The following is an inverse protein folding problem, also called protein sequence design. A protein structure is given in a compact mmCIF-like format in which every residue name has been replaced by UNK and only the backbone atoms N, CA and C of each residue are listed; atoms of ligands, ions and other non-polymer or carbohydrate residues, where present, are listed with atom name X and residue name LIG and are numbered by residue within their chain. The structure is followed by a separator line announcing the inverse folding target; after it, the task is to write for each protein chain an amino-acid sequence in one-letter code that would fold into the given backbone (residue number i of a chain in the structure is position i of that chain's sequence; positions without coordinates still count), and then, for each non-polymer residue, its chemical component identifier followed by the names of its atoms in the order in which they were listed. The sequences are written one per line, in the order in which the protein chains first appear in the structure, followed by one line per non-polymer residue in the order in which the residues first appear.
data_IF_245353310614
#
_entry.id   IF_245353310614
#
_cell.length_a   1.000
_cell.length_b   1.000
_cell.length_c   1.000
_cell.angle_alpha   90.00
_cell.angle_beta   90.00
_cell.angle_gamma   90.00
#
_symmetry.space_group_name_H-M   'P 1'
#
loop_
_entity.id
_entity.type
_entity.pdbx_description
1 polymer ?
#
# COMPACT_ATOMS: atom_id res chain seq x y z
N UNK A 1 -4.69 27.20 -49.99
CA UNK A 1 -4.46 26.24 -48.94
C UNK A 1 -4.95 26.36 -47.64
N UNK A 2 -6.52 26.02 -47.14
CA UNK A 2 -6.68 26.07 -46.10
C UNK A 2 -6.55 24.88 -45.10
N UNK A 3 -5.68 25.29 -43.91
CA UNK A 3 -5.47 24.31 -42.95
C UNK A 3 -6.52 24.16 -42.24
N UNK A 4 -7.04 22.97 -42.08
CA UNK A 4 -8.28 22.88 -40.98
C UNK A 4 -7.48 22.00 -39.75
N UNK A 5 -7.10 22.87 -38.66
CA UNK A 5 -6.33 22.40 -37.52
C UNK A 5 -7.77 22.08 -36.42
N UNK A 6 -7.84 20.89 -36.49
CA UNK A 6 -8.53 20.02 -35.58
C UNK A 6 -8.59 20.31 -34.65
N UNK A 7 -9.48 21.07 -33.73
CA UNK A 7 -9.72 21.07 -31.89
C UNK A 7 -10.10 20.00 -31.75
N UNK A 8 -8.93 19.18 -30.87
CA UNK A 8 -9.04 18.09 -29.89
C UNK A 8 -9.47 18.73 -28.73
N UNK A 9 -11.30 18.74 -28.57
CA UNK A 9 -11.52 19.21 -27.30
C UNK A 9 -11.30 18.03 -26.52
N UNK A 10 -10.44 18.35 -25.60
CA UNK A 10 -9.78 18.13 -24.41
C UNK A 10 -11.21 17.56 -23.64
N UNK A 11 -11.94 16.58 -23.87
CA UNK A 11 -13.31 15.83 -23.12
C UNK A 11 -12.43 15.16 -21.51
N UNK A 12 -12.73 16.56 -20.68
CA UNK A 12 -12.37 16.32 -19.25
C UNK A 12 -13.69 15.96 -18.78
N UNK A 13 -13.81 14.38 -18.46
CA UNK A 13 -14.49 13.61 -18.12
C UNK A 13 -13.84 14.10 -16.75
N UNK A 14 -14.68 14.71 -15.74
CA UNK A 14 -14.45 14.61 -14.06
C UNK A 14 -14.73 13.56 -13.51
N UNK A 15 -14.23 12.79 -13.91
CA UNK A 15 -14.53 11.34 -12.99
C UNK A 15 -15.32 12.07 -11.66
N UNK A 16 -15.93 11.84 -11.03
CA UNK A 16 -16.99 12.10 -9.75
C UNK A 16 -15.95 11.41 -9.02
N UNK A 17 -15.40 12.12 -8.11
CA UNK A 17 -15.05 12.25 -6.49
C UNK A 17 -14.26 10.85 -6.24
N UNK A 18 -13.49 10.00 -7.27
CA UNK A 18 -13.01 8.71 -6.73
C UNK A 18 -11.74 9.33 -5.85
N UNK A 19 -11.46 8.95 -4.57
CA UNK A 19 -10.59 9.20 -3.82
C UNK A 19 -9.32 8.15 -4.22
N UNK A 20 -8.04 8.33 -5.30
CA UNK A 20 -7.30 7.50 -5.91
C UNK A 20 -6.22 7.94 -4.97
N UNK A 21 -5.08 6.89 -4.33
CA UNK A 21 -4.31 6.86 -3.55
C UNK A 21 -3.44 7.02 -5.03
N UNK A 22 -2.52 7.56 -4.88
CA UNK A 22 -1.63 7.67 -6.11
C UNK A 22 -0.01 7.81 -5.41
N UNK A 23 1.05 6.56 -5.66
CA UNK A 23 2.28 6.26 -5.04
C UNK A 23 3.45 6.69 -6.64
N UNK A 24 4.21 7.91 -6.18
CA UNK A 24 5.47 7.91 -6.90
C UNK A 24 6.49 7.58 -6.60
N UNK A 25 7.31 6.77 -7.68
CA UNK A 25 8.49 6.94 -7.33
C UNK A 25 9.55 6.45 -8.33
N UNK A 26 10.88 7.20 -8.47
CA UNK A 26 11.51 7.88 -7.55
C UNK A 26 10.91 9.13 -7.23
N UNK A 27 11.01 9.91 -5.92
CA UNK A 27 10.31 11.53 -5.62
C UNK A 27 11.90 12.03 -5.75
N UNK A 28 13.04 11.56 -6.21
CA UNK A 28 14.15 13.08 -6.69
C UNK A 28 15.06 12.63 -7.45
N UNK A 29 15.09 11.18 -8.41
CA UNK A 29 16.16 10.94 -9.20
C UNK A 29 15.35 10.72 -10.43
N UNK A 30 16.53 10.55 -11.42
CA UNK A 30 16.32 9.60 -12.91
C UNK A 30 16.23 8.40 -12.49
N UNK A 31 15.18 7.84 -13.17
CA UNK A 31 14.41 6.75 -12.96
C UNK A 31 13.20 6.20 -13.61
N UNK A 32 12.78 4.72 -13.87
CA UNK A 32 11.44 4.62 -14.03
C UNK A 32 10.41 4.85 -12.99
N UNK A 33 9.48 5.50 -13.64
CA UNK A 33 8.21 6.01 -12.73
C UNK A 33 6.92 5.26 -12.55
N UNK A 34 6.86 4.36 -11.23
CA UNK A 34 6.04 3.56 -11.03
C UNK A 34 5.00 4.24 -10.47
N UNK A 35 3.54 3.71 -11.25
CA UNK A 35 2.46 4.39 -10.60
C UNK A 35 1.51 3.24 -9.89
N UNK A 36 1.00 3.44 -8.65
CA UNK A 36 0.32 2.66 -7.61
C UNK A 36 -0.89 3.61 -7.87
N UNK A 37 -2.41 2.70 -8.22
CA UNK A 37 -3.53 3.83 -8.11
C UNK A 37 -4.40 2.59 -7.07
N UNK A 38 -5.23 3.31 -6.39
CA UNK A 38 -5.78 2.49 -5.55
C UNK A 38 -7.56 3.28 -5.74
N UNK A 39 -8.06 2.27 -6.17
CA UNK A 39 -9.75 2.69 -6.39
C UNK A 39 -10.49 1.94 -4.92
N UNK A 40 -11.05 3.07 -4.35
CA UNK A 40 -12.21 2.72 -2.96
C UNK A 40 -13.32 2.54 -3.71
N UNK A 41 -13.96 1.00 -3.05
CA UNK A 41 -15.66 1.16 -3.40
C UNK A 41 -16.10 0.37 -2.41
N UNK A 42 -17.46 0.30 -2.27
CA UNK A 42 -17.94 -0.42 -0.70
C UNK A 42 -18.00 -1.60 -1.09
N UNK A 43 -18.08 -2.45 -2.18
CA UNK A 43 -17.97 -3.31 -2.88
C UNK A 43 -16.65 -4.52 -2.38
N UNK A 44 -15.52 -3.24 -2.53
CA UNK A 44 -14.12 -4.02 -2.32
C UNK A 44 -13.91 -4.41 -0.87
N UNK A 45 -13.86 -5.63 -0.22
CA UNK A 45 -13.32 -5.82 0.96
C UNK A 45 -11.85 -5.62 1.35
N UNK A 46 -11.81 -4.83 2.61
CA UNK A 46 -10.67 -4.24 3.03
C UNK A 46 -8.87 -4.83 2.48
N UNK A 47 -8.58 -4.85 2.03
CA UNK A 47 -7.58 -5.44 1.31
C UNK A 47 -5.97 -5.33 1.94
N UNK A 48 -5.85 -6.84 3.06
CA UNK A 48 -4.31 -6.43 3.29
C UNK A 48 -3.20 -6.92 2.20
N UNK A 49 -2.42 -5.97 1.58
CA UNK A 49 -1.67 -5.97 0.89
C UNK A 49 -0.17 -5.25 1.09
N UNK A 50 1.01 -5.65 -0.08
CA UNK A 50 2.08 -5.03 -0.30
C UNK A 50 3.10 -5.39 -1.48
N UNK A 51 3.74 -3.94 -1.58
CA UNK A 51 4.34 -3.38 -2.68
C UNK A 51 5.73 -3.65 -2.75
N UNK A 52 7.05 -4.47 -2.73
CA UNK A 52 8.08 -4.51 -2.69
C UNK A 52 8.72 -4.82 -3.72
N UNK A 53 9.72 -4.25 -3.61
CA UNK A 53 11.03 -4.80 -5.27
C UNK A 53 11.77 -5.67 -4.41
N UNK A 54 12.22 -6.54 -5.31
CA UNK A 54 13.27 -7.96 -5.60
C UNK A 54 14.21 -7.32 -6.08
N UNK A 55 15.00 -8.38 -6.34
CA UNK A 55 16.56 -8.49 -7.53
C UNK A 55 15.52 -9.51 -8.16
N UNK A 56 16.32 -10.11 -9.55
CA UNK A 56 16.06 -10.90 -9.75
C UNK A 56 15.70 -12.81 -9.59
N UNK A 57 17.21 -12.53 -8.34
CA UNK A 57 17.40 -14.06 -7.44
C UNK A 57 16.16 -14.06 -6.67
N UNK A 58 15.09 -12.84 -6.20
CA UNK A 58 14.45 -13.14 -5.28
C UNK A 58 14.95 -12.36 -4.02
N UNK A 59 16.02 -11.55 -3.86
CA UNK A 59 16.60 -10.89 -2.41
C UNK A 59 15.42 -9.35 -2.81
N UNK A 60 15.29 -9.31 -1.33
CA UNK A 60 14.30 -8.24 -1.24
C UNK A 60 15.62 -7.24 -1.12
N UNK A 61 14.72 -5.98 -1.83
CA UNK A 61 15.30 -4.23 -1.89
C UNK A 61 14.29 -3.51 -0.92
N UNK A 62 13.36 -3.30 -1.11
CA UNK A 62 12.64 -1.97 -0.21
C UNK A 62 11.32 -1.97 -0.48
N UNK A 63 10.26 -1.85 0.31
CA UNK A 63 8.96 -2.03 0.32
C UNK A 63 8.47 -0.55 -0.34
N UNK A 64 7.94 -0.82 -0.93
CA UNK A 64 6.93 0.41 -1.75
C UNK A 64 5.80 1.17 -1.56
N UNK A 65 4.95 -0.10 -0.41
CA UNK A 65 3.77 0.18 -0.12
C UNK A 65 3.42 -1.00 0.81
N UNK A 66 2.83 -0.38 1.79
CA UNK A 66 2.16 -1.66 2.92
C UNK A 66 1.38 -1.21 3.51
N UNK A 67 -0.57 -1.53 3.55
CA UNK A 67 -1.39 -1.66 4.06
C UNK A 67 -1.50 -0.94 5.99
N UNK A 68 -1.67 0.00 6.10
CA UNK A 68 -1.34 0.74 6.84
C UNK A 68 -1.69 0.10 8.70
N UNK A 69 -2.62 -0.97 8.39
CA UNK A 69 -2.29 -2.11 10.02
C UNK A 69 -1.22 -2.79 9.55
N UNK A 70 -0.68 -2.87 8.96
CA UNK A 70 0.86 -3.78 9.02
C UNK A 70 1.51 -2.82 9.00
N UNK A 71 1.83 -1.95 8.40
CA UNK A 71 2.61 -0.95 8.84
C UNK A 71 3.11 -0.27 10.28
N UNK A 72 1.66 -0.17 10.83
CA UNK A 72 1.81 0.15 12.15
C UNK A 72 1.92 -0.66 13.23
N UNK A 73 1.49 -2.01 12.84
CA UNK A 73 1.44 -2.69 14.21
C UNK A 73 -0.39 -2.83 14.85
N UNK A 74 -1.00 -1.73 14.13
CA UNK A 74 -2.15 -1.21 14.91
C UNK A 74 -3.25 -1.84 14.23
N UNK A 75 -4.17 -2.65 14.67
CA UNK A 75 -5.59 -3.27 14.08
C UNK A 75 -6.94 -2.26 14.09
N UNK A 76 -7.99 -2.04 13.64
CA UNK A 76 -9.16 -1.63 14.13
C UNK A 76 -9.74 -2.13 15.32
N UNK A 77 -9.28 -3.39 15.14
CA UNK A 77 -10.17 -3.94 16.21
C UNK A 77 -9.18 -5.28 17.19
N UNK A 78 -8.05 -4.71 17.33
CA UNK A 78 -6.67 -5.49 17.96
C UNK A 78 -7.08 -5.48 19.45
N UNK A 79 -7.81 -5.13 20.53
CA UNK A 79 -7.90 -5.50 21.20
C UNK A 79 -9.40 -5.38 22.22
N UNK A 80 -10.00 -5.82 23.27
CA UNK A 80 -11.24 -5.59 23.88
C UNK A 80 -11.01 -5.00 25.15
N UNK A 81 -11.63 -3.75 25.42
CA UNK A 81 -11.93 -3.25 26.73
C UNK A 81 -12.93 -2.87 27.30
N UNK A 82 -13.46 -3.78 27.80
CA UNK A 82 -14.80 -3.80 28.62
C UNK A 82 -15.78 -4.35 27.50
N UNK A 83 -15.46 -5.36 26.83
CA UNK A 83 -16.33 -5.69 26.14
C UNK A 83 -16.80 -4.98 24.74
N UNK A 84 -15.87 -3.73 24.67
CA UNK A 84 -15.77 -2.84 22.75
C UNK A 84 -14.46 -3.70 22.24
N UNK A 85 -14.67 -3.55 21.15
CA UNK A 85 -13.50 -3.70 20.14
C UNK A 85 -13.02 -2.17 19.94
N UNK A 86 -11.47 -2.43 20.30
CA UNK A 86 -10.86 -0.89 20.31
C UNK A 86 -9.62 -1.46 19.70
N UNK A 87 -9.30 -0.16 18.68
CA UNK A 87 -8.12 -0.20 18.03
C UNK A 87 -6.68 -0.63 19.10
N UNK A 88 -5.83 -1.57 18.83
CA UNK A 88 -5.01 -2.05 19.57
C UNK A 88 -3.64 -2.91 18.98
N UNK A 89 -2.64 -2.78 19.45
CA UNK A 89 -1.53 -3.68 18.85
C UNK A 89 -2.33 -5.10 18.76
N UNK A 90 -1.88 -5.90 17.29
CA UNK A 90 -2.59 -6.95 16.98
C UNK A 90 -1.89 -7.50 15.57
N UNK A 91 -0.16 -8.14 16.39
CA UNK A 91 -0.13 -8.67 14.76
C UNK A 91 -0.18 -10.30 14.31
N UNK A 92 -0.63 -10.30 13.76
CA UNK A 92 -1.14 -12.20 13.18
C UNK A 92 0.38 -12.37 12.12
N UNK A 93 1.26 -13.31 12.42
CA UNK A 93 2.48 -14.04 11.53
C UNK A 93 1.90 -14.62 10.23
N UNK A 94 0.72 -14.94 10.16
CA UNK A 94 0.81 -15.42 8.90
C UNK A 94 0.17 -14.79 8.09
N UNK A 95 0.12 -13.41 8.37
CA UNK A 95 -0.24 -12.22 7.75
C UNK A 95 1.01 -11.76 6.59
N UNK A 96 0.86 -11.72 5.30
CA UNK A 96 1.95 -11.34 4.33
C UNK A 96 3.19 -12.15 4.52
N UNK A 97 3.17 -13.41 5.37
CA UNK A 97 4.55 -14.29 5.34
C UNK A 97 5.46 -13.87 4.43
N UNK A 98 5.11 -14.37 2.96
CA UNK A 98 6.40 -14.11 2.25
C UNK A 98 7.17 -12.68 1.94
N UNK A 99 6.48 -11.43 2.45
CA UNK A 99 7.15 -10.37 2.39
C UNK A 99 7.89 -10.38 3.30
N UNK A 100 6.86 -10.72 4.96
CA UNK A 100 7.82 -10.41 6.03
C UNK A 100 9.14 -10.97 5.95
N UNK A 101 8.91 -12.45 6.12
CA UNK A 101 10.57 -13.03 6.02
C UNK A 101 11.71 -12.96 4.68
N UNK A 102 11.17 -12.53 3.55
CA UNK A 102 11.95 -12.22 2.68
C UNK A 102 13.08 -10.80 3.11
N UNK A 103 11.56 -9.64 3.84
CA UNK A 103 12.14 -8.22 4.64
C UNK A 103 13.47 -8.88 5.43
N UNK A 104 13.76 -9.85 6.34
CA UNK A 104 13.81 -10.54 7.26
C UNK A 104 14.57 -9.99 8.50
N UNK A 105 13.53 -8.74 8.95
CA UNK A 105 13.61 -7.70 9.96
C UNK A 105 12.86 -8.48 11.17
N UNK A 106 13.23 -8.64 12.15
CA UNK A 106 12.60 -9.33 13.44
C UNK A 106 12.68 -8.65 14.79
N UNK A 107 10.97 -8.45 14.90
CA UNK A 107 11.01 -7.21 16.45
C UNK A 107 11.69 -7.91 17.24
N UNK A 108 11.55 -7.73 18.48
CA UNK A 108 11.57 -8.19 19.96
C UNK A 108 11.34 -9.44 20.27
N UNK A 109 9.93 -9.72 19.74
CA UNK A 109 9.60 -11.13 19.88
C UNK A 109 9.68 -12.03 18.64
N UNK A 110 10.14 -12.02 17.66
CA UNK A 110 11.10 -12.67 17.38
C UNK A 110 9.85 -12.85 16.06
N UNK A 111 8.92 -12.02 16.07
CA UNK A 111 8.01 -11.76 14.74
C UNK A 111 8.44 -10.66 13.65
N UNK A 112 7.93 -11.49 12.43
CA UNK A 112 8.67 -10.34 10.91
C UNK A 112 7.92 -9.32 10.84
N UNK A 113 6.86 -9.14 11.76
CA UNK A 113 6.12 -7.52 11.28
C UNK A 113 6.55 -6.67 12.06
N UNK A 114 6.22 -5.44 11.95
CA UNK A 114 6.70 -4.06 12.73
C UNK A 114 5.85 -4.30 13.59
N UNK A 115 6.64 -3.74 14.78
CA UNK A 115 5.80 -2.71 15.77
C UNK A 115 5.18 -1.78 15.86
N UNK A 116 4.39 -1.53 16.42
CA UNK A 116 4.26 0.30 16.64
C UNK A 116 5.68 1.28 17.45
N UNK A 117 6.67 0.15 18.06
CA UNK A 117 7.61 1.49 18.59
C UNK A 117 8.70 1.34 17.63
#
# INVERSE_FOLDING_TARGET
MKYLTLILALYTFALHGQKTDTIRMPDEGRGQILRISFEKDKNYGHPVLVFWLTKPDGTYLQTLFISQTIGKGIYPHGQVKAGKWLPGEHRHPSTLPFWAHNRGIKANDGIFLPTPD
#
